data_IF_302770500983
#
_entry.id   IF_302770500983
#
_cell.length_a   1.000
_cell.length_b   1.000
_cell.length_c   1.000
_cell.angle_alpha   90.00
_cell.angle_beta   90.00
_cell.angle_gamma   90.00
#
_symmetry.space_group_name_H-M   'P 1'
#
loop_
_entity.id
_entity.type
_entity.pdbx_description
1 polymer ?
#
# COMPACT_ATOMS: atom_id res chain seq x y z
N UNK A 1 12.22 -16.98 14.69
CA UNK A 1 11.94 -17.00 13.05
C UNK A 1 11.14 -15.91 13.16
N UNK A 2 11.72 -14.36 12.60
CA UNK A 2 11.00 -13.55 12.21
C UNK A 2 9.39 -13.52 11.66
N UNK A 3 8.20 -13.29 12.15
CA UNK A 3 7.16 -13.80 11.66
C UNK A 3 7.01 -11.88 10.87
N UNK A 4 7.53 -12.29 9.45
CA UNK A 4 7.38 -11.05 8.38
C UNK A 4 5.81 -11.07 7.50
N UNK A 5 5.16 -10.79 8.49
CA UNK A 5 3.99 -10.93 7.53
C UNK A 5 4.17 -8.96 7.65
N UNK A 6 3.56 -8.47 6.20
CA UNK A 6 3.63 -7.63 5.95
C UNK A 6 1.97 -7.11 5.64
N UNK A 7 1.48 -6.30 6.16
CA UNK A 7 -0.27 -5.89 5.82
C UNK A 7 -0.04 -4.30 5.50
N UNK A 8 0.10 -3.69 5.59
CA UNK A 8 0.68 -2.32 4.81
C UNK A 8 1.11 -1.81 3.59
N UNK A 9 0.38 -1.58 2.48
CA UNK A 9 0.52 -1.52 1.44
C UNK A 9 1.95 -0.68 0.80
N UNK A 10 2.44 -0.99 0.13
CA UNK A 10 3.86 -0.20 0.24
C UNK A 10 3.63 1.24 -0.66
N UNK A 11 2.74 1.32 -1.61
CA UNK A 11 2.39 1.99 -2.42
C UNK A 11 1.82 3.13 -1.32
N UNK A 12 0.81 2.48 -0.77
CA UNK A 12 -0.02 4.02 -0.44
C UNK A 12 -0.28 3.88 1.47
N UNK A 13 -0.23 2.68 2.13
CA UNK A 13 0.25 2.80 3.69
C UNK A 13 -1.02 2.13 4.17
N UNK A 14 -2.35 1.94 2.69
CA UNK A 14 -3.65 1.61 3.49
C UNK A 14 -2.91 -0.35 4.55
N UNK A 15 -3.59 -0.07 5.37
CA UNK A 15 -3.31 -1.08 6.64
C UNK A 15 -4.73 -1.96 7.47
N UNK A 16 -5.42 -2.65 6.45
CA UNK A 16 -6.87 -2.89 6.65
C UNK A 16 -6.84 -4.72 7.55
N UNK A 17 -5.37 -4.82 7.49
CA UNK A 17 -5.26 -6.57 8.52
C UNK A 17 -5.10 -7.63 7.51
N UNK A 18 -5.34 -7.41 5.85
CA UNK A 18 -4.92 -8.58 5.26
C UNK A 18 -3.93 -8.70 5.06
N UNK A 19 -2.80 -9.70 4.59
CA UNK A 19 -2.04 -10.33 4.59
C UNK A 19 -1.07 -9.59 3.36
N UNK A 20 -0.64 -8.77 2.59
CA UNK A 20 0.35 -8.30 1.57
C UNK A 20 1.40 -9.35 0.97
N UNK A 21 2.13 -9.52 2.16
CA UNK A 21 3.61 -10.62 2.18
C UNK A 21 3.63 -11.52 3.15
N UNK A 22 3.88 -12.50 2.84
CA UNK A 22 4.43 -13.57 3.92
C UNK A 22 5.44 -14.03 3.63
N UNK A 23 6.10 -13.78 4.34
CA UNK A 23 7.72 -14.34 4.32
C UNK A 23 8.66 -13.29 3.06
N UNK A 24 8.24 -12.44 2.84
CA UNK A 24 8.84 -12.09 1.71
C UNK A 24 7.76 -12.20 0.20
N UNK A 25 7.11 -13.07 0.15
CA UNK A 25 6.46 -13.86 -0.75
C UNK A 25 4.82 -13.02 -0.82
N UNK A 26 4.71 -12.63 -2.22
CA UNK A 26 3.27 -11.65 -2.03
C UNK A 26 2.45 -12.69 -2.18
N UNK A 27 1.15 -12.09 -2.20
CA UNK A 27 -0.38 -12.82 -1.56
C UNK A 27 -1.25 -12.16 -2.37
N UNK A 28 -0.65 -11.68 -3.56
CA UNK A 28 -1.64 -10.80 -4.98
C UNK A 28 -2.77 -10.59 -4.58
N UNK A 29 -2.76 -9.60 -3.51
CA UNK A 29 -3.66 -8.74 -3.02
C UNK A 29 -4.22 -7.31 -3.69
N UNK A 30 -5.39 -6.93 -4.09
CA UNK A 30 -5.79 -5.84 -4.24
C UNK A 30 -6.09 -4.69 -3.33
N UNK A 31 -5.30 -3.58 -3.23
CA UNK A 31 -5.50 -3.15 -2.18
C UNK A 31 -6.49 -2.28 -2.59
N UNK A 32 -7.59 -2.11 -1.94
CA UNK A 32 -8.61 -1.76 -1.81
C UNK A 32 -8.51 0.59 -1.67
N UNK A 33 -7.76 0.87 -1.70
CA UNK A 33 -6.94 2.20 -1.27
C UNK A 33 -6.56 2.59 -2.94
N UNK A 34 -5.33 2.10 -3.58
CA UNK A 34 -4.60 2.57 -4.79
C UNK A 34 -4.31 1.35 -5.83
N UNK A 35 -5.38 0.48 -5.20
CA UNK A 35 -5.43 -0.25 -6.51
C UNK A 35 -4.37 -1.40 -7.19
N UNK A 36 -3.24 -1.20 -6.04
CA UNK A 36 -1.91 -1.97 -6.32
C UNK A 36 -2.67 -3.57 -5.87
N UNK A 37 -1.94 -4.03 -6.62
CA UNK A 37 -1.59 -6.05 -6.34
C UNK A 37 0.01 -6.42 -5.86
N UNK A 38 -0.14 -6.73 -4.52
CA UNK A 38 0.73 -6.99 -3.98
C UNK A 38 1.57 -8.00 -4.45
N UNK A 39 3.32 -7.68 -4.97
CA UNK A 39 4.24 -8.33 -5.80
C UNK A 39 3.79 -8.03 -6.96
N UNK A 40 3.35 -6.98 -7.72
CA UNK A 40 3.16 -6.58 -8.82
C UNK A 40 3.73 -4.99 -9.28
N UNK A 41 4.62 -4.84 -9.24
CA UNK A 41 4.75 -3.48 -9.65
C UNK A 41 5.50 -2.99 -8.21
N UNK A 42 5.43 -3.52 -7.42
CA UNK A 42 5.62 -3.68 -5.56
C UNK A 42 6.77 -4.09 -4.89
N UNK A 43 7.94 -4.74 -5.50
CA UNK A 43 8.64 -5.29 -5.51
C UNK A 43 9.90 -5.06 -5.21
N UNK A 44 10.27 -3.76 -6.16
CA UNK A 44 11.95 -2.57 -5.48
C UNK A 44 10.90 -1.28 -5.35
N UNK A 45 12.35 -0.54 -4.59
CA UNK A 45 11.63 1.01 -4.00
C UNK A 45 11.56 1.73 -5.15
N UNK A 46 12.54 1.66 -5.81
CA UNK A 46 11.83 2.66 -7.26
C UNK A 46 10.59 2.47 -8.03
N UNK A 47 9.85 1.28 -8.22
CA UNK A 47 8.93 0.81 -8.83
C UNK A 47 7.84 1.60 -7.62
N UNK A 48 8.03 1.27 -6.26
CA UNK A 48 6.95 1.47 -5.31
C UNK A 48 7.12 3.11 -5.26
N UNK A 49 8.03 4.14 -5.37
CA UNK A 49 7.65 5.41 -5.42
C UNK A 49 7.31 6.15 -6.71
N UNK A 50 7.41 5.70 -7.90
CA UNK A 50 6.75 5.85 -8.61
C UNK A 50 5.65 5.42 -8.99
N UNK A 51 5.32 4.52 -8.65
CA UNK A 51 3.82 4.06 -8.32
C UNK A 51 3.22 4.80 -7.42
N UNK A 52 3.51 5.18 -5.96
CA UNK A 52 3.00 6.24 -5.53
C UNK A 52 3.13 7.39 -5.75
N UNK A 53 4.01 8.06 -6.29
CA UNK A 53 3.74 9.66 -7.46
C UNK A 53 3.19 9.83 -8.17
N UNK A 54 3.08 8.45 -8.75
CA UNK A 54 1.58 8.56 -9.69
C UNK A 54 0.39 8.60 -9.28
N UNK A 55 0.04 7.51 -7.92
CA UNK A 55 -1.26 7.80 -7.55
C UNK A 55 -1.67 8.89 -6.42
N UNK A 56 -0.70 9.62 -5.68
CA UNK A 56 -0.73 10.98 -5.00
C UNK A 56 -1.14 12.49 -6.28
N UNK A 57 -0.05 12.33 -7.56
CA UNK A 57 -0.06 13.05 -8.56
C UNK A 57 -1.51 13.40 -8.82
N UNK A 58 -2.22 12.00 -9.21
CA UNK A 58 -3.94 12.06 -9.26
C UNK A 58 -4.81 12.15 -8.50
N UNK A 59 -4.33 12.82 -7.17
CA UNK A 59 -4.99 13.07 -5.91
C UNK A 59 -5.13 12.00 -5.38
N UNK A 60 -4.53 11.08 -4.98
CA UNK A 60 -4.21 10.02 -4.04
C UNK A 60 -5.77 9.33 -4.20
N UNK A 61 -6.72 8.99 -5.34
CA UNK A 61 -7.91 8.20 -5.78
C UNK A 61 -7.95 7.13 -4.90
N UNK A 62 -8.98 7.09 -4.28
CA UNK A 62 -9.41 5.23 -3.71
C UNK A 62 -10.11 4.62 -4.89
N UNK A 63 -9.81 3.63 -5.44
CA UNK A 63 -9.97 2.79 -6.09
C UNK A 63 -11.68 1.88 -5.59
N UNK A 64 -11.46 2.05 -4.32
CA UNK A 64 -13.32 1.95 -3.71
C UNK A 64 -13.82 2.75 -2.78
N UNK A 65 -13.97 4.04 -3.81
CA UNK A 65 -14.70 5.40 -2.82
C UNK A 65 -15.55 5.06 -1.70
N UNK A 66 -16.17 4.33 -1.28
CA UNK A 66 -17.19 3.91 -0.44
C UNK A 66 -16.96 3.48 0.74
N UNK A 67 -15.60 2.49 0.36
CA UNK A 67 -14.51 1.64 1.69
C UNK A 67 -13.60 3.41 2.36
N UNK A 68 -13.55 4.69 1.76
CA UNK A 68 -13.08 5.61 2.44
C UNK A 68 -13.36 5.80 3.70
N UNK A 69 -12.55 6.19 4.56
CA UNK A 69 -13.22 6.43 5.87
C UNK A 69 -13.59 7.92 5.62
N UNK A 70 -14.47 8.49 6.27
CA UNK A 70 -15.10 9.78 6.70
C UNK A 70 -13.73 11.04 6.75
N UNK A 71 -12.80 10.81 7.91
CA UNK A 71 -11.76 11.58 8.65
C UNK A 71 -10.80 11.02 7.90
N UNK A 72 -10.52 10.46 6.82
CA UNK A 72 -9.56 9.99 6.06
C UNK A 72 -8.34 11.31 5.74
N UNK A 73 -7.30 11.04 6.37
CA UNK A 73 -6.00 11.75 5.73
C UNK A 73 -4.89 10.99 5.18
N UNK A 74 -4.28 11.80 4.01
CA UNK A 74 -3.79 10.67 3.19
C UNK A 74 -2.21 10.82 4.34
N UNK A 75 -2.23 12.15 4.80
CA UNK A 75 -0.51 11.77 5.96
C UNK A 75 -0.18 10.99 6.68
N UNK A 76 -1.42 10.40 7.19
CA UNK A 76 -2.00 9.66 8.26
C UNK A 76 -1.28 8.43 7.45
N UNK A 77 -2.59 8.38 6.26
CA UNK A 77 -2.18 6.99 5.41
C UNK A 77 -0.52 6.65 4.96
N UNK A 78 0.17 7.77 4.67
CA UNK A 78 1.16 7.47 4.39
C UNK A 78 2.09 6.71 5.23
N UNK A 79 1.86 7.69 6.30
CA UNK A 79 3.27 7.21 7.93
C UNK A 79 2.96 5.38 8.26
N UNK A 80 2.06 5.09 7.51
CA UNK A 80 1.95 3.19 8.01
C UNK A 80 2.69 2.63 6.95
N UNK A 81 3.89 3.23 5.99
CA UNK A 81 4.12 2.82 5.50
C UNK A 81 6.04 2.43 5.82
N UNK A 82 6.15 1.00 5.67
CA UNK A 82 7.21 0.40 6.44
C UNK A 82 8.51 1.20 6.00
N UNK A 83 9.50 1.63 6.91
CA UNK A 83 10.72 2.18 6.75
C UNK A 83 11.33 1.91 5.00
N UNK A 84 11.56 0.61 4.96
CA UNK A 84 12.15 0.04 3.86
C UNK A 84 11.68 0.32 2.61
N UNK A 85 10.41 1.05 2.39
CA UNK A 85 9.51 1.16 1.51
C UNK A 85 9.21 2.60 1.13
N UNK A 86 9.61 3.76 2.32
CA UNK A 86 9.62 4.97 1.68
C UNK A 86 10.31 5.47 1.29
#
# INVERSE_FOLDING_TARGET
MENTVETACRICGLDDGEALYEHGFPRYVICECCYNESGIGDDTVTQVRELRGYWVGHGAQWNKPQLRPVDWDLLSQLANIPPEWR
#
